data_IF_992449873700
#
_entry.id   IF_992449873700
#
_cell.length_a   1.000
_cell.length_b   1.000
_cell.length_c   1.000
_cell.angle_alpha   90.00
_cell.angle_beta   90.00
_cell.angle_gamma   90.00
#
_symmetry.space_group_name_H-M   'P 1'
#
loop_
_entity.id
_entity.type
_entity.pdbx_description
1 polymer ?
#
# COMPACT_ATOMS: atom_id res chain seq x y z
N UNK A 1 -18.11 25.37 -40.56
CA UNK A 1 -17.14 26.48 -40.15
C UNK A 1 -16.42 26.66 -38.61
N UNK A 2 -15.24 26.57 -38.99
CA UNK A 2 -14.60 27.14 -37.52
C UNK A 2 -13.71 28.21 -37.77
N UNK A 3 -13.17 29.03 -36.65
CA UNK A 3 -12.99 30.08 -36.68
C UNK A 3 -11.69 30.42 -35.18
N UNK A 4 -10.93 30.02 -35.26
CA UNK A 4 -9.59 29.78 -34.43
C UNK A 4 -9.31 31.31 -34.01
N UNK A 5 -8.47 31.11 -33.01
CA UNK A 5 -7.70 32.22 -32.95
C UNK A 5 -6.45 31.85 -32.40
N UNK A 6 -4.94 31.84 -32.68
CA UNK A 6 -4.02 31.28 -31.91
C UNK A 6 -3.22 32.52 -31.34
N UNK A 7 -2.55 32.01 -30.65
CA UNK A 7 -1.03 32.76 -29.66
C UNK A 7 -1.25 33.33 -28.17
N UNK A 8 -0.79 32.55 -27.35
CA UNK A 8 0.78 32.90 -26.60
C UNK A 8 1.98 31.77 -26.76
N UNK A 9 2.89 32.08 -27.32
CA UNK A 9 3.49 31.36 -26.90
C UNK A 9 4.60 31.89 -26.92
N UNK A 10 5.29 31.18 -25.69
CA UNK A 10 6.78 31.53 -25.05
C UNK A 10 7.67 30.33 -24.77
N UNK A 11 7.96 29.90 -25.60
CA UNK A 11 9.46 30.13 -25.08
C UNK A 11 9.38 28.08 -24.38
N UNK A 12 9.11 26.94 -24.86
CA UNK A 12 9.70 25.86 -24.65
C UNK A 12 10.41 25.38 -25.56
N UNK A 13 11.05 25.73 -25.66
CA UNK A 13 12.99 25.27 -26.60
C UNK A 13 13.97 25.64 -26.17
N UNK A 14 14.29 24.54 -25.48
CA UNK A 14 15.70 24.49 -25.53
C UNK A 14 16.01 22.80 -24.63
N UNK A 15 17.19 22.01 -24.99
CA UNK A 15 17.17 20.65 -24.64
C UNK A 15 16.77 19.72 -24.86
N UNK A 16 15.82 19.61 -26.33
CA UNK A 16 15.76 18.01 -27.37
C UNK A 16 16.99 17.69 -27.78
N UNK A 17 17.99 17.79 -27.44
CA UNK A 17 19.31 17.05 -27.73
C UNK A 17 19.73 15.55 -26.67
N UNK A 18 19.66 14.36 -26.48
CA UNK A 18 20.25 13.76 -27.44
C UNK A 18 19.74 12.04 -27.08
N UNK A 19 19.01 11.84 -27.69
CA UNK A 19 18.24 10.06 -27.44
C UNK A 19 19.65 9.37 -27.68
N UNK A 20 20.35 8.70 -26.94
CA UNK A 20 21.52 7.39 -27.07
C UNK A 20 21.02 6.40 -27.81
N UNK A 21 21.57 6.67 -29.41
CA UNK A 21 21.42 5.43 -30.38
C UNK A 21 21.25 4.39 -29.25
N UNK A 22 20.27 3.51 -29.74
CA UNK A 22 20.15 2.17 -29.03
C UNK A 22 21.23 1.06 -29.22
N UNK A 23 22.27 1.27 -30.27
CA UNK A 23 23.25 0.78 -30.11
C UNK A 23 24.42 0.33 -29.43
N UNK A 24 24.37 1.16 -27.98
CA UNK A 24 25.46 1.40 -27.38
C UNK A 24 25.13 0.80 -26.09
N UNK A 25 24.14 0.11 -25.46
CA UNK A 25 24.54 -0.58 -24.51
C UNK A 25 25.29 -2.07 -24.06
N UNK A 26 26.51 -1.61 -24.14
CA UNK A 26 27.53 -3.07 -23.77
C UNK A 26 27.95 -2.31 -22.52
N UNK A 27 27.73 -3.36 -21.76
CA UNK A 27 28.04 -3.56 -20.15
C UNK A 27 29.62 -3.64 -20.03
N UNK A 28 30.14 -3.05 -19.93
CA UNK A 28 31.57 -2.76 -19.77
C UNK A 28 32.04 -1.76 -18.73
N UNK A 29 32.78 -1.39 -17.66
CA UNK A 29 33.58 -0.86 -16.56
C UNK A 29 32.43 0.64 -16.22
N UNK A 30 31.90 1.64 -17.55
CA UNK A 30 30.64 2.32 -17.82
C UNK A 30 29.75 1.93 -16.79
N UNK A 31 29.20 1.24 -16.03
CA UNK A 31 27.71 1.00 -14.96
C UNK A 31 28.74 1.62 -13.59
N UNK A 32 29.84 1.39 -12.97
CA UNK A 32 29.94 2.14 -12.19
C UNK A 32 29.78 3.65 -12.38
N UNK A 33 30.93 3.96 -13.09
CA UNK A 33 30.79 5.32 -13.49
C UNK A 33 29.41 5.67 -13.67
N UNK A 34 28.85 5.19 -14.54
CA UNK A 34 27.43 6.21 -14.94
C UNK A 34 26.94 6.28 -13.90
N UNK A 35 26.70 5.00 -12.84
CA UNK A 35 25.67 5.25 -11.43
C UNK A 35 26.63 6.18 -10.42
N UNK A 36 27.69 6.48 -10.36
CA UNK A 36 28.56 7.25 -9.59
C UNK A 36 28.27 8.67 -10.19
N UNK A 37 28.20 8.89 -11.58
CA UNK A 37 27.98 10.04 -11.94
C UNK A 37 26.48 11.17 -12.11
N UNK A 38 25.66 9.71 -12.59
CA UNK A 38 24.22 10.00 -12.14
C UNK A 38 23.56 9.76 -10.82
N UNK A 39 24.41 8.95 -9.84
CA UNK A 39 23.86 9.31 -8.41
C UNK A 39 25.02 10.05 -7.08
N UNK A 40 25.77 9.32 -7.06
CA UNK A 40 26.80 9.20 -6.14
C UNK A 40 27.82 7.63 -5.41
N UNK A 41 28.52 8.31 -4.90
CA UNK A 41 29.45 7.21 -4.39
C UNK A 41 28.64 6.18 -3.66
N UNK A 42 28.13 7.04 -2.57
CA UNK A 42 26.92 6.40 -1.52
C UNK A 42 25.93 5.06 -2.21
N UNK A 43 25.01 5.97 -2.69
CA UNK A 43 24.31 4.99 -3.55
C UNK A 43 24.95 3.91 -4.43
N UNK A 44 26.45 3.78 -5.10
CA UNK A 44 26.70 3.09 -5.82
C UNK A 44 27.36 1.51 -4.71
N UNK A 45 27.90 2.37 -3.41
CA UNK A 45 28.47 1.14 -2.54
C UNK A 45 26.99 0.82 -1.70
N UNK A 46 25.94 1.45 -2.15
CA UNK A 46 24.83 0.34 -1.58
C UNK A 46 24.43 -0.47 -2.74
N UNK A 47 24.06 0.07 -3.51
CA UNK A 47 23.95 -1.18 -4.66
C UNK A 47 24.96 -2.30 -4.89
N UNK A 48 26.15 -1.93 -5.02
CA UNK A 48 27.18 -3.13 -5.48
C UNK A 48 27.29 -4.26 -4.32
N UNK A 49 26.49 -3.84 -2.88
CA UNK A 49 26.71 -4.89 -1.63
C UNK A 49 25.50 -6.21 -2.14
N UNK A 50 24.52 -5.71 -3.28
CA UNK A 50 23.63 -6.65 -3.11
C UNK A 50 22.92 -7.04 -4.79
N UNK A 51 23.93 -6.41 -6.03
CA UNK A 51 23.78 -6.62 -7.16
C UNK A 51 25.30 -6.44 -8.02
N UNK A 52 25.65 -6.92 -8.58
CA UNK A 52 26.88 -7.52 -9.34
C UNK A 52 26.87 -6.50 -10.76
N UNK A 53 26.48 -5.11 -10.00
CA UNK A 53 26.72 -3.98 -11.06
C UNK A 53 27.70 -4.02 -12.71
N UNK A 54 28.65 -4.89 -12.28
CA UNK A 54 29.78 -5.73 -13.01
C UNK A 54 29.32 -6.19 -14.07
N UNK A 55 28.35 -7.16 -13.48
CA UNK A 55 28.21 -7.96 -14.57
C UNK A 55 27.14 -7.68 -15.92
N UNK A 56 28.03 -8.15 -17.10
CA UNK A 56 27.79 -8.31 -18.49
C UNK A 56 25.65 -8.69 -18.54
N UNK A 57 24.96 -8.77 -17.49
CA UNK A 57 23.49 -8.96 -17.21
C UNK A 57 22.93 -8.11 -16.58
N UNK A 58 23.86 -7.09 -16.29
CA UNK A 58 23.13 -5.92 -15.06
C UNK A 58 22.92 -4.35 -16.23
N UNK A 59 21.51 -4.16 -16.43
CA UNK A 59 21.67 -3.00 -17.21
C UNK A 59 21.73 -1.71 -16.47
N UNK A 60 22.49 -0.56 -16.74
CA UNK A 60 22.00 0.96 -16.15
C UNK A 60 21.19 2.05 -17.02
N UNK A 61 20.26 2.37 -16.65
CA UNK A 61 19.47 2.76 -17.43
C UNK A 61 18.76 3.80 -16.88
N UNK A 62 19.05 5.47 -17.75
CA UNK A 62 17.81 6.48 -17.01
C UNK A 62 16.29 6.25 -17.61
N UNK A 63 15.66 6.56 -17.19
CA UNK A 63 14.23 6.41 -17.52
C UNK A 63 13.16 7.90 -17.51
N UNK A 64 14.56 8.69 -17.09
CA UNK A 64 13.76 10.21 -18.15
C UNK A 64 13.56 10.04 -19.03
N UNK A 65 12.05 10.03 -19.01
CA UNK A 65 11.19 10.45 -20.55
C UNK A 65 11.65 9.45 -21.74
N UNK A 66 12.16 8.35 -21.91
CA UNK A 66 11.88 7.61 -22.41
C UNK A 66 11.24 6.12 -22.20
N UNK A 67 10.46 5.40 -23.15
CA UNK A 67 10.27 3.95 -22.85
C UNK A 67 11.30 3.07 -23.48
N UNK A 68 12.29 2.79 -22.38
CA UNK A 68 13.07 2.19 -22.56
C UNK A 68 12.94 0.57 -22.71
N UNK A 69 11.95 0.45 -21.86
CA UNK A 69 11.54 -1.05 -21.58
C UNK A 69 11.02 -1.45 -22.72
N UNK A 70 10.89 -0.94 -23.77
CA UNK A 70 10.58 -2.05 -25.15
C UNK A 70 12.02 -1.62 -25.92
N UNK A 71 12.72 -1.25 -25.19
CA UNK A 71 14.60 -1.72 -26.39
C UNK A 71 15.67 -2.41 -25.81
N UNK A 72 15.12 -3.25 -24.75
CA UNK A 72 15.76 -4.48 -23.96
C UNK A 72 15.77 -5.52 -25.00
N UNK A 73 17.19 -5.43 -25.62
CA UNK A 73 17.22 -6.81 -26.82
C UNK A 73 17.27 -7.98 -26.05
N UNK A 74 17.63 -8.17 -24.96
CA UNK A 74 18.11 -9.37 -23.93
C UNK A 74 17.00 -9.61 -22.58
N UNK A 75 17.00 -11.40 -22.18
CA UNK A 75 16.43 -10.97 -20.98
C UNK A 75 17.35 -10.77 -19.83
N UNK A 76 17.52 -9.56 -19.12
CA UNK A 76 18.44 -8.84 -18.80
C UNK A 76 18.15 -9.23 -16.69
N UNK A 77 19.18 -10.17 -16.40
CA UNK A 77 18.91 -10.64 -14.64
C UNK A 77 19.08 -9.35 -13.87
N UNK A 78 19.56 -7.94 -14.28
CA UNK A 78 19.60 -6.83 -13.27
C UNK A 78 19.27 -5.69 -14.15
N UNK A 79 18.78 -4.82 -13.47
CA UNK A 79 18.38 -3.66 -13.69
C UNK A 79 18.66 -2.38 -13.23
N UNK A 80 19.61 -1.48 -13.07
CA UNK A 80 19.48 -0.37 -12.22
C UNK A 80 18.68 0.90 -12.96
N UNK A 81 18.09 1.50 -12.63
CA UNK A 81 17.50 2.49 -12.86
C UNK A 81 17.96 3.93 -11.96
N UNK A 82 18.70 5.21 -12.42
CA UNK A 82 19.26 5.91 -11.70
C UNK A 82 18.04 6.85 -11.82
N UNK A 83 17.39 7.31 -12.60
CA UNK A 83 15.93 8.12 -12.62
C UNK A 83 15.08 7.95 -11.25
N UNK A 84 14.41 8.95 -10.61
CA UNK A 84 12.96 8.42 -9.80
C UNK A 84 11.97 8.33 -10.38
N UNK A 85 11.47 6.60 -10.46
CA UNK A 85 10.31 6.53 -11.07
C UNK A 85 9.39 7.35 -11.24
N UNK A 86 8.97 8.56 -10.42
CA UNK A 86 8.01 9.19 -10.10
C UNK A 86 7.69 10.31 -11.36
N UNK A 87 9.33 10.42 -11.83
CA UNK A 87 9.43 11.28 -12.78
C UNK A 87 8.39 10.90 -14.33
N UNK A 88 7.79 9.61 -14.62
CA UNK A 88 7.46 9.40 -15.13
C UNK A 88 5.93 10.07 -15.50
N UNK A 89 5.40 10.06 -16.43
CA UNK A 89 3.99 11.15 -16.69
C UNK A 89 3.12 9.83 -15.89
N UNK A 90 3.00 8.07 -15.88
CA UNK A 90 2.13 7.55 -15.07
C UNK A 90 3.35 6.65 -14.70
N UNK A 91 3.19 6.81 -13.50
CA UNK A 91 3.88 5.50 -12.68
C UNK A 91 3.47 3.73 -12.74
N UNK A 92 2.05 4.01 -12.65
CA UNK A 92 1.44 2.36 -13.05
C UNK A 92 1.50 1.90 -14.61
N UNK A 93 1.43 2.81 -15.68
CA UNK A 93 2.00 2.30 -16.89
C UNK A 93 3.44 1.93 -16.90
N UNK A 94 4.38 3.08 -16.36
CA UNK A 94 5.70 2.80 -16.30
C UNK A 94 5.92 1.08 -15.52
N UNK A 95 5.27 1.17 -14.26
CA UNK A 95 5.58 -0.45 -13.38
C UNK A 95 5.31 -1.76 -14.30
N UNK A 96 3.75 -1.54 -15.14
CA UNK A 96 3.20 -2.48 -16.16
C UNK A 96 4.61 -2.62 -17.14
N UNK A 97 4.73 -1.89 -18.03
CA UNK A 97 6.15 -1.98 -18.74
C UNK A 97 7.36 -2.55 -18.05
N UNK A 98 7.86 -1.99 -17.32
CA UNK A 98 8.92 -2.64 -16.83
C UNK A 98 8.85 -4.12 -16.40
N UNK A 99 7.28 -4.56 -15.94
CA UNK A 99 7.17 -5.77 -15.73
C UNK A 99 7.27 -6.60 -16.79
N UNK A 100 6.71 -6.30 -17.39
CA UNK A 100 6.38 -7.08 -19.00
C UNK A 100 7.70 -7.54 -19.75
N UNK A 101 8.71 -5.97 -19.76
CA UNK A 101 9.89 -6.41 -20.47
C UNK A 101 10.89 -6.68 -19.38
N UNK A 102 10.72 -7.39 -18.33
CA UNK A 102 11.84 -8.36 -17.68
C UNK A 102 11.51 -9.91 -17.70
N UNK A 103 12.32 -10.39 -17.66
CA UNK A 103 11.86 -11.88 -17.20
C UNK A 103 11.44 -12.39 -15.49
N UNK A 104 11.62 -13.17 -15.43
CA UNK A 104 10.81 -13.50 -13.65
C UNK A 104 12.39 -13.96 -13.03
N UNK A 105 12.21 -13.18 -11.47
CA UNK A 105 13.50 -13.28 -11.16
C UNK A 105 14.34 -12.32 -11.34
N UNK A 106 14.28 -11.26 -12.45
CA UNK A 106 15.33 -10.40 -12.42
C UNK A 106 15.30 -9.29 -11.18
N UNK A 107 16.65 -8.74 -11.05
CA UNK A 107 16.46 -7.61 -9.75
C UNK A 107 16.28 -6.35 -10.46
N UNK A 108 15.66 -5.40 -9.71
CA UNK A 108 15.55 -3.85 -10.53
C UNK A 108 16.32 -3.31 -9.28
N UNK A 109 16.99 -2.19 -9.37
CA UNK A 109 17.03 -1.19 -7.98
C UNK A 109 16.69 -0.09 -8.91
N UNK A 110 16.19 0.39 -8.34
CA UNK A 110 15.50 2.28 -8.60
C UNK A 110 15.17 3.49 -7.50
N UNK A 111 14.93 4.23 -7.83
CA UNK A 111 14.52 5.21 -6.33
C UNK A 111 13.35 5.89 -6.78
N UNK A 112 13.08 6.83 -5.79
CA UNK A 112 11.48 7.70 -5.75
C UNK A 112 12.00 8.45 -5.33
N UNK A 113 11.27 9.92 -5.20
CA UNK A 113 11.13 10.97 -4.31
C UNK A 113 9.61 10.48 -3.90
N UNK A 114 9.81 10.66 -2.54
CA UNK A 114 9.31 10.23 -1.79
C UNK A 114 8.54 11.41 -0.89
N UNK A 115 7.13 12.06 -0.48
CA UNK A 115 6.57 12.95 0.42
C UNK A 115 7.40 13.41 1.27
N UNK A 116 7.09 11.80 2.38
CA UNK A 116 7.72 11.64 3.82
C UNK A 116 9.20 11.24 4.12
N UNK A 117 10.29 11.65 3.16
CA UNK A 117 11.03 11.55 3.66
C UNK A 117 12.04 12.22 4.67
N UNK A 118 12.63 11.40 5.27
CA UNK A 118 13.21 11.82 6.86
C UNK A 118 13.91 13.08 6.27
N UNK A 119 15.26 13.05 5.88
CA UNK A 119 15.93 14.68 5.32
C UNK A 119 15.39 15.15 4.17
N UNK A 120 13.77 16.24 4.95
CA UNK A 120 13.41 16.96 4.08
C UNK A 120 14.17 18.18 3.25
N UNK A 121 15.80 18.67 4.02
CA UNK A 121 16.43 19.31 3.36
C UNK A 121 17.24 18.68 2.44
N UNK A 122 17.78 17.31 2.45
CA UNK A 122 18.84 16.76 1.34
C UNK A 122 17.32 16.59 0.12
N UNK A 123 16.02 16.24 0.54
CA UNK A 123 14.97 16.21 -0.62
C UNK A 123 14.68 17.44 -1.57
N UNK A 124 14.92 18.33 -1.19
CA UNK A 124 14.72 20.21 -1.84
C UNK A 124 16.00 20.47 -2.33
N UNK A 125 17.21 19.80 -2.05
CA UNK A 125 18.39 19.99 -3.09
C UNK A 125 18.70 19.26 -3.75
N UNK A 126 17.90 17.93 -3.43
CA UNK A 126 18.37 16.86 -5.38
C UNK A 126 17.78 17.42 -6.32
N UNK A 127 18.38 17.11 -7.80
CA UNK A 127 18.94 17.87 -8.66
C UNK A 127 17.54 17.38 -9.36
N UNK A 128 16.32 16.23 -8.94
CA UNK A 128 15.28 16.02 -9.62
C UNK A 128 14.13 16.55 -8.84
N UNK A 129 14.70 16.96 -7.63
CA UNK A 129 13.26 18.28 -7.10
C UNK A 129 12.40 18.98 -8.05
N UNK A 130 12.91 19.92 -8.58
CA UNK A 130 12.63 20.70 -9.65
C UNK A 130 11.35 20.22 -10.82
N UNK A 131 11.58 18.56 -11.44
CA UNK A 131 10.77 18.21 -12.17
C UNK A 131 9.66 17.04 -11.17
N UNK A 132 9.93 16.79 -10.03
CA UNK A 132 7.70 16.76 -9.51
C UNK A 132 7.01 17.58 -9.71
N UNK A 133 6.07 17.51 -10.75
CA UNK A 133 5.33 17.82 -10.98
C UNK A 133 4.08 18.36 -9.37
N UNK A 134 3.85 19.94 -9.16
CA UNK A 134 3.75 20.19 -8.22
C UNK A 134 2.25 19.16 -7.33
N UNK A 135 3.08 18.96 -6.12
CA UNK A 135 2.08 18.30 -5.18
C UNK A 135 2.42 16.66 -5.49
N UNK A 136 3.04 15.88 -6.32
CA UNK A 136 3.27 14.63 -6.78
C UNK A 136 4.21 13.46 -5.86
N UNK A 137 4.61 14.37 -5.04
CA UNK A 137 5.04 12.83 -3.96
C UNK A 137 4.64 12.10 -2.92
N UNK A 138 4.77 10.20 -4.04
CA UNK A 138 4.25 9.03 -3.36
C UNK A 138 4.59 9.47 -1.88
N UNK A 139 3.94 8.39 -1.20
CA UNK A 139 4.50 8.28 -0.05
C UNK A 139 5.11 6.99 0.10
N UNK A 140 6.41 6.06 0.76
CA UNK A 140 7.12 5.52 1.50
C UNK A 140 6.21 3.74 0.75
N UNK A 141 5.01 4.20 1.85
CA UNK A 141 4.04 3.08 1.60
C UNK A 141 3.53 3.30 0.38
N UNK A 142 2.99 3.89 -0.49
CA UNK A 142 2.58 3.92 -1.74
C UNK A 142 3.70 3.62 -2.97
N UNK A 143 4.75 3.67 -2.97
CA UNK A 143 5.37 3.42 -3.96
C UNK A 143 6.13 2.10 -3.65
N UNK A 144 6.42 1.87 -2.06
CA UNK A 144 6.41 0.06 -2.27
C UNK A 144 5.42 -0.27 -2.11
N UNK A 145 3.78 -0.22 -2.01
CA UNK A 145 3.01 -0.83 -2.39
C UNK A 145 2.59 -1.09 -3.87
N UNK A 146 2.68 0.05 -4.95
CA UNK A 146 3.15 -0.14 -5.96
C UNK A 146 3.34 -1.27 -7.12
N UNK A 147 5.03 -1.25 -6.24
CA UNK A 147 5.95 -2.09 -6.68
C UNK A 147 5.40 -3.06 -6.55
N UNK A 148 4.75 -3.86 -5.24
CA UNK A 148 4.79 -5.37 -5.00
C UNK A 148 3.21 -5.18 -5.39
N UNK A 149 2.01 -4.24 -6.14
CA UNK A 149 1.03 -4.59 -6.77
C UNK A 149 1.29 -5.14 -8.05
N UNK A 150 2.68 -4.60 -8.96
CA UNK A 150 3.12 -4.87 -9.94
C UNK A 150 3.94 -5.80 -10.26
N UNK A 151 3.75 -7.02 -9.54
CA UNK A 151 4.29 -7.97 -9.37
C UNK A 151 6.00 -8.51 -8.87
N UNK A 152 6.31 -7.16 -8.19
CA UNK A 152 7.47 -7.19 -7.90
C UNK A 152 7.36 -7.56 -6.24
N UNK A 153 8.24 -8.09 -5.33
CA UNK A 153 8.92 -8.57 -4.25
C UNK A 153 10.10 -7.81 -3.50
N UNK A 154 9.74 -6.82 -2.70
CA UNK A 154 10.51 -5.96 -1.90
C UNK A 154 11.81 -7.05 -1.42
N UNK A 155 13.08 -6.54 -1.64
CA UNK A 155 14.32 -7.27 -1.01
C UNK A 155 14.87 -6.22 0.07
N UNK A 156 15.03 -4.97 0.08
CA UNK A 156 15.53 -4.16 0.54
C UNK A 156 15.04 -2.44 -0.04
N UNK A 157 14.88 -1.60 0.53
CA UNK A 157 15.09 0.09 0.51
C UNK A 157 15.77 0.83 1.23
N UNK A 158 16.04 1.85 1.21
CA UNK A 158 17.25 3.02 2.41
C UNK A 158 16.92 4.02 1.99
N UNK A 159 16.58 5.16 2.75
CA UNK A 159 16.67 6.40 2.29
C UNK A 159 18.32 7.23 2.17
N UNK A 160 18.55 7.49 0.84
CA UNK A 160 19.49 8.30 0.57
C UNK A 160 19.69 9.46 -0.17
N UNK A 161 20.81 10.95 0.10
CA UNK A 161 20.19 12.06 -0.46
C UNK A 161 18.66 12.67 -0.69
N UNK A 162 17.71 12.37 0.10
CA UNK A 162 16.65 12.88 -0.31
C UNK A 162 15.86 11.75 -1.38
N UNK A 163 16.85 10.69 -1.35
CA UNK A 163 15.39 9.69 -2.38
C UNK A 163 15.16 8.60 -2.05
N UNK A 164 14.52 7.94 -1.68
CA UNK A 164 13.77 6.29 -1.63
C UNK A 164 14.61 5.78 -2.38
N UNK A 165 15.76 4.33 -2.21
CA UNK A 165 16.27 3.67 -2.74
C UNK A 165 15.61 2.28 -2.46
N UNK A 166 15.19 1.55 -3.34
CA UNK A 166 14.68 0.31 -3.30
C UNK A 166 15.42 -0.63 -4.12
N UNK A 167 15.64 -2.02 -4.21
CA UNK A 167 15.76 -3.45 -4.55
C UNK A 167 14.77 -4.17 -4.49
N UNK A 168 14.21 -4.66 -5.21
CA UNK A 168 13.21 -5.79 -5.84
C UNK A 168 13.25 -7.05 -6.79
N UNK A 169 12.84 -7.72 -6.60
CA UNK A 169 12.65 -9.13 -7.79
C UNK A 169 11.58 -9.31 -8.60
N UNK A 170 11.32 -9.36 -9.37
CA UNK A 170 10.24 -9.78 -10.42
C UNK A 170 9.19 -11.17 -9.70
N UNK A 171 8.64 -11.39 -8.91
CA UNK A 171 8.38 -12.91 -8.43
C UNK A 171 6.84 -13.08 -9.57
N UNK A 172 5.95 -12.10 -10.33
CA UNK A 172 4.75 -12.59 -11.32
C UNK A 172 4.89 -11.15 -12.45
N UNK A 173 3.74 -11.93 -13.16
CA UNK A 173 3.34 -10.80 -13.72
C UNK A 173 2.23 -9.34 -13.51
N UNK A 174 2.71 -8.26 -14.15
CA UNK A 174 1.94 -7.51 -13.73
C UNK A 174 0.16 -7.71 -13.77
N UNK A 175 -0.82 -6.88 -13.15
CA UNK A 175 -2.08 -7.47 -13.07
C UNK A 175 -2.36 -6.64 -14.47
N UNK A 176 -3.56 -7.19 -15.03
CA UNK A 176 -4.37 -6.35 -16.01
C UNK A 176 -4.72 -4.54 -15.67
N UNK A 177 -5.39 -4.83 -14.57
CA UNK A 177 -5.83 -3.39 -13.82
C UNK A 177 -5.00 -2.50 -13.40
N UNK A 178 -5.31 -1.43 -14.51
CA UNK A 178 -3.95 0.11 -13.83
C UNK A 178 -4.03 0.26 -12.38
N UNK A 179 -5.22 0.40 -11.79
CA UNK A 179 -6.27 0.91 -10.59
C UNK A 179 -6.46 0.36 -9.53
N UNK A 180 -5.63 -0.72 -9.34
CA UNK A 180 -5.68 -1.48 -8.26
C UNK A 180 -6.07 -0.71 -7.12
N UNK A 181 -5.97 0.29 -6.86
CA UNK A 181 -6.02 0.61 -5.38
C UNK A 181 -7.26 2.14 -5.94
N UNK A 182 -8.27 2.70 -5.17
CA UNK A 182 -9.36 3.56 -5.06
C UNK A 182 -8.56 4.63 -4.58
N UNK A 183 -8.20 6.07 -4.68
CA UNK A 183 -7.92 7.33 -4.11
C UNK A 183 -8.82 7.13 -3.43
N UNK A 184 -10.37 7.16 -3.39
CA UNK A 184 -11.51 7.82 -2.31
C UNK A 184 -11.03 7.54 -0.86
N UNK A 185 -11.64 8.70 -0.20
CA UNK A 185 -11.77 8.86 0.95
C UNK A 185 -12.36 7.60 1.92
N UNK A 186 -13.56 7.72 1.40
CA UNK A 186 -14.39 6.38 2.15
C UNK A 186 -14.56 5.18 0.64
N UNK A 187 -14.05 4.12 1.88
CA UNK A 187 -13.80 2.57 0.91
C UNK A 187 -14.83 2.27 1.28
N UNK A 188 -15.82 1.46 0.35
CA UNK A 188 -17.05 0.48 0.31
C UNK A 188 -15.79 -1.06 0.77
N UNK A 189 -16.37 -1.84 1.55
CA UNK A 189 -16.52 -2.84 2.05
C UNK A 189 -17.64 -4.06 2.00
N UNK A 190 -17.30 -5.00 1.21
CA UNK A 190 -18.63 -5.76 1.37
C UNK A 190 -18.44 -6.81 2.54
N UNK A 191 -19.29 -7.29 3.50
CA UNK A 191 -19.66 -7.82 4.20
C UNK A 191 -20.86 -8.75 4.44
N UNK A 192 -20.59 -10.04 5.25
CA UNK A 192 -21.63 -10.86 5.24
C UNK A 192 -22.30 -9.68 6.44
N UNK A 193 -24.21 -10.09 6.15
CA UNK A 193 -24.51 -9.67 6.86
C UNK A 193 -26.12 -10.76 7.93
N UNK A 194 -26.57 -10.43 8.12
CA UNK A 194 -27.72 -11.74 8.66
C UNK A 194 -28.85 -12.43 7.33
N UNK A 195 -28.74 -13.49 7.63
CA UNK A 195 -29.43 -14.51 6.67
C UNK A 195 -28.56 -14.42 5.48
N UNK A 196 -27.15 -14.52 5.39
CA UNK A 196 -25.66 -14.41 5.04
C UNK A 196 -26.04 -13.59 3.41
N UNK A 197 -27.22 -12.55 4.02
CA UNK A 197 -26.78 -11.41 2.85
C UNK A 197 -25.85 -10.48 2.75
N UNK A 198 -25.34 -10.30 1.27
CA UNK A 198 -24.19 -9.15 1.16
C UNK A 198 -24.88 -7.97 1.46
N UNK A 199 -23.90 -6.49 2.53
CA UNK A 199 -24.11 -5.60 2.85
C UNK A 199 -22.83 -5.21 2.58
N UNK A 200 -22.90 -3.62 2.45
CA UNK A 200 -21.54 -2.83 2.14
C UNK A 200 -21.31 -1.66 3.42
N UNK A 201 -20.11 -1.91 3.67
CA UNK A 201 -20.13 -1.43 5.16
C UNK A 201 -19.13 -0.11 4.50
N UNK A 202 -19.05 1.07 4.94
CA UNK A 202 -18.09 1.86 4.74
C UNK A 202 -17.03 2.50 5.40
N UNK A 203 -16.01 2.82 5.39
CA UNK A 203 -14.97 3.19 6.04
C UNK A 203 -14.08 4.27 5.73
N UNK A 204 -13.52 4.96 6.97
CA UNK A 204 -12.51 6.21 6.13
C UNK A 204 -11.37 5.29 5.73
N UNK A 205 -10.26 5.62 4.96
CA UNK A 205 -9.39 5.30 4.23
C UNK A 205 -8.31 5.63 5.57
N UNK A 206 -7.71 4.72 6.54
CA UNK A 206 -6.50 5.27 6.88
C UNK A 206 -5.05 4.85 6.30
N UNK A 207 -5.02 4.54 5.42
CA UNK A 207 -3.53 3.82 4.82
C UNK A 207 -3.64 4.19 3.33
N UNK A 208 -2.22 4.59 3.28
CA UNK A 208 -2.09 4.91 2.24
C UNK A 208 -2.35 4.32 0.90
N UNK A 209 -2.65 4.67 -0.53
CA UNK A 209 -3.04 3.88 -1.18
C UNK A 209 -1.83 2.84 -1.71
N UNK A 210 -2.65 1.86 -2.52
CA UNK A 210 -1.89 0.33 -2.31
C UNK A 210 -0.62 -0.26 -1.45
N UNK A 211 -1.24 0.78 -0.07
CA UNK A 211 0.08 -0.10 1.10
C UNK A 211 -0.86 -1.37 1.51
N UNK A 212 -2.14 -1.73 1.28
CA UNK A 212 -2.59 -3.23 1.56
C UNK A 212 -1.84 -4.41 1.00
N UNK A 213 -1.08 -4.21 -0.31
CA UNK A 213 -0.53 -5.33 -0.50
C UNK A 213 1.29 -5.65 0.61
N UNK A 214 1.34 -4.70 1.29
CA UNK A 214 2.53 -4.50 1.88
C UNK A 214 2.74 -5.53 3.22
N UNK A 215 1.27 -5.92 3.81
CA UNK A 215 1.14 -6.46 4.72
C UNK A 215 2.06 -7.73 5.26
N UNK A 216 2.23 -8.90 4.34
CA UNK A 216 3.29 -9.50 4.68
C UNK A 216 4.84 -8.55 4.80
N UNK A 217 5.16 -7.89 3.96
CA UNK A 217 6.55 -7.41 4.20
C UNK A 217 6.17 -6.79 5.84
N UNK A 218 5.39 -5.91 5.82
CA UNK A 218 5.32 -5.08 7.19
C UNK A 218 5.57 -6.14 8.34
N UNK A 219 4.88 -7.18 8.35
CA UNK A 219 4.67 -8.03 9.18
C UNK A 219 6.08 -8.65 9.52
N UNK A 220 6.79 -9.31 8.11
CA UNK A 220 8.42 -9.39 8.18
C UNK A 220 9.35 -8.91 8.70
N UNK A 221 9.02 -7.07 8.41
CA UNK A 221 10.41 -6.47 8.93
C UNK A 221 9.52 -6.44 10.46
N UNK A 222 8.69 -5.94 11.20
CA UNK A 222 8.46 -5.36 12.59
C UNK A 222 7.88 -6.15 13.00
N UNK A 223 7.41 -7.38 12.72
CA UNK A 223 6.38 -8.39 13.33
C UNK A 223 5.49 -8.07 13.99
N UNK A 224 4.65 -8.38 15.21
CA UNK A 224 3.34 -8.05 15.89
C UNK A 224 3.97 -7.13 17.06
N UNK A 225 2.84 -6.25 17.29
CA UNK A 225 2.97 -5.54 18.67
C UNK A 225 2.00 -6.25 19.64
N UNK A 226 1.69 -6.75 21.00
CA UNK A 226 1.08 -6.60 21.96
C UNK A 226 -0.36 -6.94 21.74
N UNK A 227 -1.01 -6.22 21.15
CA UNK A 227 -2.16 -6.66 19.82
C UNK A 227 -2.52 -7.05 19.07
N UNK A 228 -1.68 -7.70 18.56
CA UNK A 228 -1.20 -8.90 17.40
C UNK A 228 -1.68 -8.01 16.10
N UNK A 229 -0.96 -6.99 15.67
CA UNK A 229 -1.30 -5.95 14.75
C UNK A 229 -0.25 -5.72 14.14
N UNK A 230 1.06 -5.30 13.10
CA UNK A 230 1.97 -5.00 12.57
C UNK A 230 2.44 -3.73 13.18
N UNK A 231 3.39 -4.44 14.30
CA UNK A 231 4.27 -3.05 15.32
C UNK A 231 5.29 -2.01 13.83
N UNK A 232 5.27 -0.57 14.15
CA UNK A 232 5.85 -0.07 13.73
C UNK A 232 4.70 0.35 12.45
N UNK A 233 3.59 0.62 12.26
CA UNK A 233 3.11 0.00 10.53
C UNK A 233 2.97 1.37 10.41
N UNK A 234 4.55 1.59 9.19
CA UNK A 234 4.55 2.51 8.23
C UNK A 234 3.40 2.96 7.07
N UNK A 235 2.66 2.31 6.66
CA UNK A 235 1.37 2.00 5.46
C UNK A 235 0.21 3.10 6.26
N UNK A 236 -0.10 3.63 7.73
CA UNK A 236 -0.54 4.27 8.28
C UNK A 236 -0.73 5.96 7.57
N UNK A 237 -1.24 6.37 7.84
CA UNK A 237 -1.49 7.76 7.40
C UNK A 237 -1.28 8.71 9.22
N UNK A 238 -0.74 9.77 8.93
CA UNK A 238 -0.79 10.12 10.44
C UNK A 238 -1.70 10.73 10.81
N UNK A 239 -3.03 10.50 10.08
CA UNK A 239 -4.45 11.26 10.48
C UNK A 239 -5.10 9.80 10.60
N UNK A 240 -4.69 8.97 9.68
CA UNK A 240 -5.09 7.54 9.97
C UNK A 240 -5.05 7.01 11.00
N UNK A 241 -3.56 6.81 11.67
CA UNK A 241 -3.60 6.70 12.93
C UNK A 241 -4.29 7.60 14.38
N UNK A 242 -4.69 8.07 14.09
CA UNK A 242 -5.53 9.26 15.15
C UNK A 242 -7.49 8.42 14.77
N UNK A 243 -7.32 8.34 13.63
CA UNK A 243 -8.71 7.85 13.19
C UNK A 243 -8.89 6.73 13.55
N UNK A 244 -7.98 5.72 13.47
CA UNK A 244 -7.72 4.29 14.28
C UNK A 244 -8.22 4.17 15.81
N UNK A 245 -7.21 5.40 16.14
CA UNK A 245 -7.38 5.20 17.80
C UNK A 245 -8.46 5.66 18.57
N UNK A 246 -9.80 6.75 18.39
CA UNK A 246 -10.25 6.61 18.33
C UNK A 246 -11.95 6.03 17.84
N UNK A 247 -11.46 4.76 16.80
CA UNK A 247 -12.22 4.32 16.11
C UNK A 247 -13.38 5.37 15.62
N UNK A 248 -12.80 6.22 14.96
CA UNK A 248 -13.28 7.13 13.85
C UNK A 248 -13.50 6.86 12.38
N UNK A 249 -12.39 5.62 11.84
CA UNK A 249 -12.75 4.94 10.72
C UNK A 249 -13.66 4.45 10.31
N UNK A 250 -14.67 3.81 11.63
CA UNK A 250 -16.04 3.46 11.24
C UNK A 250 -17.00 4.03 11.48
N UNK A 251 -16.89 5.03 11.62
CA UNK A 251 -17.98 6.07 11.68
C UNK A 251 -18.95 6.05 10.58
N UNK A 252 -18.46 6.13 9.04
CA UNK A 252 -19.06 5.91 8.32
C UNK A 252 -20.01 4.34 8.18
N UNK A 253 -20.41 4.05 9.36
CA UNK A 253 -21.03 2.70 9.53
C UNK A 253 -22.13 2.73 10.24
N UNK A 254 -22.20 3.69 11.02
CA UNK A 254 -23.50 4.52 11.36
C UNK A 254 -24.81 4.43 10.77
N UNK A 255 -24.22 4.67 9.23
CA UNK A 255 -25.49 4.91 7.84
C UNK A 255 -26.21 3.24 7.90
N UNK A 256 -25.44 2.55 8.10
CA UNK A 256 -26.02 1.14 8.13
C UNK A 256 -26.43 0.88 9.27
N UNK A 257 -26.63 0.93 10.62
CA UNK A 257 -26.80 1.15 11.51
C UNK A 257 -28.55 2.02 11.80
N UNK A 258 -28.64 3.10 11.10
CA UNK A 258 -29.80 3.92 10.64
C UNK A 258 -30.68 2.98 9.56
N UNK A 259 -30.05 2.23 8.53
CA UNK A 259 -30.98 1.54 7.70
C UNK A 259 -31.11 -0.06 8.05
N UNK A 260 -30.91 0.19 9.42
CA UNK A 260 -31.04 -1.37 10.21
C UNK A 260 -30.58 -2.87 9.79
N UNK A 261 -29.55 -2.24 8.86
CA UNK A 261 -28.86 -3.42 8.10
C UNK A 261 -27.19 -4.39 9.26
N UNK A 262 -26.95 -3.18 9.98
CA UNK A 262 -26.04 -3.41 11.44
C UNK A 262 -26.72 -3.27 12.56
N UNK A 263 -26.41 -3.43 13.50
CA UNK A 263 -26.90 -3.30 14.92
C UNK A 263 -25.56 -2.55 15.76
N UNK A 264 -26.10 -1.95 17.03
CA UNK A 264 -24.81 -1.05 17.79
C UNK A 264 -24.00 -2.30 18.18
N UNK A 265 -24.32 -3.22 18.78
CA UNK A 265 -23.61 -4.36 19.62
C UNK A 265 -23.75 -5.76 18.72
N UNK A 266 -22.90 -6.62 18.29
CA UNK A 266 -23.12 -7.71 17.76
C UNK A 266 -21.51 -7.84 17.11
N UNK A 267 -21.93 -9.16 16.43
CA UNK A 267 -20.66 -10.08 15.62
C UNK A 267 -19.72 -9.14 14.74
N UNK A 268 -18.64 -9.05 14.63
CA UNK A 268 -17.83 -8.38 13.78
C UNK A 268 -18.53 -8.57 12.46
N UNK A 269 -18.96 -7.91 10.91
CA UNK A 269 -19.58 -7.84 9.73
C UNK A 269 -18.00 -8.55 9.43
N UNK A 270 -17.83 -10.07 8.84
CA UNK A 270 -16.65 -10.46 8.03
C UNK A 270 -16.68 -10.25 6.44
N UNK A 271 -15.45 -10.56 6.01
CA UNK A 271 -15.31 -10.74 4.37
C UNK A 271 -16.34 -11.99 4.31
N UNK A 272 -16.23 -12.16 2.80
CA UNK A 272 -16.43 -13.76 2.48
C UNK A 272 -15.56 -14.30 3.19
N UNK A 273 -14.16 -14.11 2.34
CA UNK A 273 -12.93 -14.87 2.56
C UNK A 273 -12.87 -15.60 4.34
N UNK A 274 -12.68 -14.31 4.80
CA UNK A 274 -13.04 -14.66 6.50
C UNK A 274 -14.21 -15.27 7.19
N UNK A 275 -15.02 -15.44 6.30
CA UNK A 275 -16.80 -16.00 6.91
C UNK A 275 -16.39 -17.06 6.75
N UNK A 276 -15.60 -17.62 5.18
CA UNK A 276 -15.59 -18.85 4.65
C UNK A 276 -14.31 -19.60 5.71
N UNK A 277 -13.40 -19.28 6.23
CA UNK A 277 -12.36 -19.73 7.03
C UNK A 277 -12.83 -20.44 8.11
N UNK A 278 -14.18 -19.77 8.94
CA UNK A 278 -14.77 -20.48 10.19
C UNK A 278 -15.36 -21.86 10.03
N UNK A 279 -15.67 -22.29 11.22
CA UNK A 279 -16.81 -23.76 11.47
C UNK A 279 -17.67 -23.62 10.78
N UNK A 280 -18.07 -24.55 9.70
CA UNK A 280 -19.41 -24.32 9.65
C UNK A 280 -20.79 -23.65 10.74
N UNK A 281 -21.01 -24.78 11.70
CA UNK A 281 -21.53 -24.59 12.76
C UNK A 281 -21.43 -23.00 13.38
N UNK A 282 -20.49 -22.51 13.50
CA UNK A 282 -19.59 -20.88 13.78
C UNK A 282 -20.49 -20.34 12.85
N UNK A 283 -20.84 -20.00 11.05
CA UNK A 283 -20.95 -19.47 10.17
C UNK A 283 -22.25 -19.80 9.83
N UNK A 284 -23.41 -20.70 10.38
CA UNK A 284 -24.45 -20.83 10.33
C UNK A 284 -25.42 -20.27 11.39
N UNK A 285 -24.78 -20.43 12.60
CA UNK A 285 -25.39 -19.55 13.79
C UNK A 285 -24.60 -17.59 13.52
N UNK A 286 -23.86 -17.24 13.26
CA UNK A 286 -23.79 -15.96 12.58
C UNK A 286 -24.64 -15.16 11.99
N UNK A 287 -24.87 -15.64 11.13
CA UNK A 287 -25.95 -15.61 9.71
C UNK A 287 -27.17 -14.88 10.62
N UNK A 288 -27.83 -15.78 11.49
CA UNK A 288 -28.89 -16.23 12.35
C UNK A 288 -29.19 -14.13 12.68
N UNK A 289 -27.85 -13.02 13.53
CA UNK A 289 -27.87 -12.07 13.88
C UNK A 289 -27.76 -10.90 13.06
N UNK A 290 -28.28 -9.60 13.40
CA UNK A 290 -27.31 -8.49 12.53
C UNK A 290 -26.07 -8.62 13.17
N UNK A 291 -25.14 -8.35 12.42
CA UNK A 291 -23.41 -7.90 12.57
C UNK A 291 -23.71 -6.42 13.45
N UNK A 292 -22.52 -6.41 14.30
CA UNK A 292 -22.66 -5.17 14.95
C UNK A 292 -21.29 -4.01 14.93
N UNK A 293 -21.78 -2.94 15.15
CA UNK A 293 -20.54 -1.86 15.24
C UNK A 293 -19.18 -2.01 16.06
N UNK A 294 -20.22 -2.64 17.72
CA UNK A 294 -18.64 -2.85 18.50
C UNK A 294 -19.46 -4.40 18.99
N UNK A 295 -18.15 -5.00 18.55
CA UNK A 295 -18.13 -6.56 18.52
C UNK A 295 -18.19 -6.73 20.54
N UNK A 296 -18.05 -8.19 20.50
CA UNK A 296 -18.01 -8.74 22.24
C UNK A 296 -16.99 -8.34 22.63
N UNK A 297 -15.68 -8.83 21.65
CA UNK A 297 -14.60 -9.40 22.54
C UNK A 297 -14.04 -7.96 22.66
N UNK A 298 -14.52 -6.46 22.91
CA UNK A 298 -14.60 -5.26 23.04
C UNK A 298 -15.15 -5.31 24.63
N UNK A 299 -16.23 -5.70 24.51
CA UNK A 299 -17.10 -5.87 26.07
C UNK A 299 -16.42 -6.98 27.16
N UNK A 300 -15.70 -7.93 26.83
CA UNK A 300 -15.17 -9.49 27.31
C UNK A 300 -13.47 -8.92 27.49
N UNK A 301 -12.88 -7.97 26.53
CA UNK A 301 -11.75 -8.25 26.86
C UNK A 301 -10.53 -9.39 25.90
N UNK A 302 -11.37 -9.90 25.23
CA UNK A 302 -10.99 -11.22 24.21
C UNK A 302 -10.45 -10.64 22.77
N UNK A 303 -9.52 -10.00 22.74
CA UNK A 303 -8.77 -9.41 21.79
C UNK A 303 -8.41 -10.18 20.42
N UNK A 304 -7.98 -11.49 21.11
CA UNK A 304 -6.58 -12.26 20.25
C UNK A 304 -7.85 -13.12 19.10
N UNK A 305 -7.30 -14.04 18.69
CA UNK A 305 -8.13 -14.22 17.17
C UNK A 305 -9.11 -15.49 18.06
N UNK A 306 -8.46 -16.46 19.22
CA UNK A 306 -9.44 -17.17 19.30
C UNK A 306 -10.58 -16.84 20.56
N UNK A 307 -10.08 -15.71 21.68
CA UNK A 307 -10.98 -15.03 22.14
C UNK A 307 -12.02 -14.66 21.26
N UNK A 308 -12.07 -13.75 20.09
CA UNK A 308 -12.61 -13.04 19.16
C UNK A 308 -14.17 -13.85 18.36
N UNK A 309 -13.72 -15.36 18.84
CA UNK A 309 -14.54 -16.33 18.17
C UNK A 309 -15.07 -16.41 19.71
N UNK A 310 -14.65 -16.91 20.71
CA UNK A 310 -15.21 -17.34 22.04
C UNK A 310 -16.53 -16.42 22.47
N UNK A 311 -15.67 -14.84 22.42
CA UNK A 311 -16.53 -13.94 22.24
C UNK A 311 -17.69 -13.33 21.90
N UNK A 312 -17.72 -13.66 20.69
CA UNK A 312 -19.37 -13.93 19.91
C UNK A 312 -19.86 -15.24 19.89
N UNK A 313 -19.47 -16.22 19.99
CA UNK A 313 -20.67 -17.25 20.84
C UNK A 313 -21.13 -17.03 22.08
N UNK A 314 -20.14 -16.45 23.46
CA UNK A 314 -21.10 -16.25 24.75
C UNK A 314 -21.99 -15.26 24.05
N UNK A 315 -21.70 -14.11 23.57
CA UNK A 315 -22.42 -13.48 23.02
C UNK A 315 -24.14 -13.57 22.64
N UNK A 316 -23.57 -14.24 21.59
CA UNK A 316 -24.89 -14.97 20.50
C UNK A 316 -25.95 -16.01 21.66
N UNK A 317 -25.17 -16.95 22.40
CA UNK A 317 -26.26 -18.04 23.62
C UNK A 317 -27.03 -16.82 24.22
N UNK A 318 -26.01 -15.62 25.21
CA UNK A 318 -26.76 -14.73 25.87
C UNK A 318 -27.88 -13.77 25.52
N UNK A 319 -27.43 -13.51 23.95
CA UNK A 319 -28.87 -12.87 22.89
C UNK A 319 -29.68 -13.57 22.73
N UNK A 320 -29.58 -14.99 22.14
CA UNK A 320 -31.03 -15.48 22.36
C UNK A 320 -31.62 -15.59 23.80
N UNK A 321 -31.35 -15.90 24.82
CA UNK A 321 -31.92 -16.02 26.00
C UNK A 321 -32.22 -14.71 26.72
N UNK A 322 -31.48 -13.76 26.67
CA UNK A 322 -32.16 -11.96 27.39
C UNK A 322 -32.74 -11.35 26.09
N UNK A 323 -32.41 -11.49 24.66
CA UNK A 323 -32.26 -10.77 23.86
C UNK A 323 -32.11 -9.22 23.91
N UNK A 324 -32.67 -8.10 24.01
CA UNK A 324 -32.30 -6.74 23.57
C UNK A 324 -31.65 -6.17 25.30
N UNK A 325 -31.70 -6.86 25.92
CA UNK A 325 -30.75 -6.81 27.41
C UNK A 325 -29.04 -6.99 27.63
N UNK A 326 -29.63 -7.93 26.45
CA UNK A 326 -27.87 -8.45 26.38
C UNK A 326 -26.58 -7.12 25.31
N UNK A 327 -27.42 -6.25 24.19
CA UNK A 327 -26.75 -5.36 23.94
C UNK A 327 -26.92 -4.18 24.69
N UNK A 328 -27.66 -4.46 25.89
CA UNK A 328 -27.38 -2.89 26.41
C UNK A 328 -26.50 -3.25 27.46
N UNK A 329 -26.07 -4.57 27.88
CA UNK A 329 -25.54 -4.88 28.99
C UNK A 329 -24.28 -4.97 28.53
N UNK A 330 -23.42 -5.67 27.13
CA UNK A 330 -22.37 -5.63 26.69
C UNK A 330 -22.11 -4.27 25.77
N UNK A 331 -22.75 -2.99 25.70
CA UNK A 331 -22.59 -1.81 24.99
C UNK A 331 -22.07 -0.87 26.20
N UNK A 332 -22.38 -1.28 27.22
CA UNK A 332 -21.83 -0.10 28.51
C UNK A 332 -20.37 -0.69 29.11
N UNK A 333 -20.47 -2.39 28.85
CA UNK A 333 -18.74 -2.56 29.37
C UNK A 333 -18.08 -2.57 27.96
N UNK A 334 -18.35 -2.25 27.12
CA UNK A 334 -17.57 -1.58 26.00
C UNK A 334 -17.13 -0.41 26.19
N UNK A 335 -17.98 0.35 26.34
CA UNK A 335 -17.84 2.08 26.47
C UNK A 335 -17.09 2.26 27.60
N UNK A 336 -17.11 1.19 29.02
CA UNK A 336 -16.29 1.33 29.79
C UNK A 336 -14.58 0.80 29.89
N UNK A 337 -14.80 0.05 29.25
CA UNK A 337 -13.22 -0.54 28.59
C UNK A 337 -12.93 0.12 27.51
N UNK A 338 -13.11 0.91 26.47
CA UNK A 338 -12.63 2.12 26.00
C UNK A 338 -12.18 3.08 26.65
N UNK A 339 -13.00 4.25 27.77
CA UNK A 339 -13.01 4.75 28.35
C UNK A 339 -11.90 4.76 29.33
N UNK A 340 -11.47 3.40 29.76
CA UNK A 340 -10.65 3.02 31.07
C UNK A 340 -8.91 2.64 30.05
N UNK A 341 -8.98 2.80 28.96
CA UNK A 341 -7.88 2.23 28.21
C UNK A 341 -7.55 0.56 28.03
N UNK A 342 -8.42 -0.29 28.67
CA UNK A 342 -8.19 -1.40 28.61
C UNK A 342 -8.39 -2.17 27.37
N UNK A 343 -8.53 -1.65 26.62
CA UNK A 343 -8.68 -2.26 25.04
C UNK A 343 -8.79 -0.64 23.83
N UNK A 344 -7.76 -0.98 22.84
CA UNK A 344 -7.75 0.01 21.74
C UNK A 344 -7.97 -0.41 20.54
N UNK A 345 -8.35 0.06 19.65
CA UNK A 345 -8.57 -0.15 18.13
C UNK A 345 -7.10 -0.45 17.36
N UNK A 346 -5.98 0.82 17.78
CA UNK A 346 -5.04 0.37 17.46
C UNK A 346 -4.10 -0.53 18.67
#
# INVERSE_FOLDING_TARGET
MPIGNESEHADTNMLYTSAVPVDSIKCDECSKTKVIESMSEKVYGYISQTVPIHSDKVCVVESFQSDWCNKLAEPMLGLVDVCPINLSNNLNVYLKNLNASLPETSIIVGCCMIADIEDKKARRKNKYYKYLKKGKGFYKAETLGRLVYFGFSIIEFKEIEGLLYFMVMKVKEAPGNLNGCSDKILFPMTRIGKDGKKLIVYKVRTMHPYSQYLQNYVVRLNGYNEVGKPANDFRLTPWGKFFRKYWLDELPQLLNLLKGELALVGVRPLSQTRFSELPREVQELRVQFKPGCIPPYVSLLMPDSKGNIEAEMIYMDEKRKKGIRTDVKYFFMAIKNILTGKITSS
#
